data_IF_626125597684
#
_entry.id   IF_626125597684
#
_cell.length_a   1.000
_cell.length_b   1.000
_cell.length_c   1.000
_cell.angle_alpha   90.00
_cell.angle_beta   90.00
_cell.angle_gamma   90.00
#
_symmetry.space_group_name_H-M   'P 1'
#
loop_
_entity.id
_entity.type
_entity.pdbx_description
1 polymer ?
#
# COMPACT_ATOMS: atom_id res chain seq x y z
N UNK A 1 -5.69 15.41 11.84
CA UNK A 1 -6.22 14.46 12.13
C UNK A 1 -6.11 13.12 10.79
N UNK A 2 -5.26 11.90 10.97
CA UNK A 2 -5.39 10.88 9.71
C UNK A 2 -6.43 11.13 8.86
N UNK A 3 -6.02 11.19 7.75
CA UNK A 3 -7.34 11.01 6.65
C UNK A 3 -7.47 9.80 6.29
N UNK A 4 -8.28 9.10 7.20
CA UNK A 4 -8.39 7.27 7.24
C UNK A 4 -10.01 7.35 6.71
N UNK A 5 -10.04 6.13 5.50
CA UNK A 5 -10.93 5.66 4.67
C UNK A 5 -11.75 4.66 5.42
N UNK A 6 -12.87 4.26 5.78
CA UNK A 6 -13.44 3.76 6.24
C UNK A 6 -13.52 1.84 5.35
N UNK A 7 -13.25 2.26 3.95
CA UNK A 7 -13.51 1.08 3.16
C UNK A 7 -12.40 0.05 3.00
N UNK A 8 -10.82 1.24 4.17
CA UNK A 8 -9.60 0.78 3.30
C UNK A 8 -9.93 -0.49 5.21
N UNK A 9 -10.39 0.47 5.96
CA UNK A 9 -11.04 -0.62 6.78
C UNK A 9 -11.47 -1.56 6.91
N UNK A 10 -12.56 -1.96 6.29
CA UNK A 10 -13.20 -2.88 5.96
C UNK A 10 -12.39 -4.33 4.93
N UNK A 11 -11.54 -3.28 4.16
CA UNK A 11 -10.67 -4.29 3.30
C UNK A 11 -9.69 -5.22 4.52
N UNK A 12 -9.16 -4.28 5.36
CA UNK A 12 -7.73 -4.89 5.92
C UNK A 12 -8.52 -6.07 7.19
N UNK A 13 -9.86 -5.73 7.98
CA UNK A 13 -10.62 -6.82 8.26
C UNK A 13 -10.58 -7.82 7.50
N UNK A 14 -11.36 -8.42 6.62
CA UNK A 14 -11.84 -8.75 5.03
C UNK A 14 -10.28 -9.64 4.89
N UNK A 15 -9.24 -9.21 5.27
CA UNK A 15 -7.75 -9.43 5.26
C UNK A 15 -7.12 -10.97 6.00
N UNK A 16 -6.80 -11.39 5.48
CA UNK A 16 -6.18 -12.89 6.35
C UNK A 16 -5.21 -12.06 7.60
N UNK A 17 -5.30 -13.05 8.52
CA UNK A 17 -5.19 -12.60 9.70
C UNK A 17 -3.44 -12.35 9.49
N UNK A 18 -2.49 -12.79 8.96
CA UNK A 18 -1.43 -12.70 8.95
C UNK A 18 -0.87 -11.12 8.26
N UNK A 19 -1.99 -10.48 7.41
CA UNK A 19 -1.63 -9.68 6.24
C UNK A 19 -2.04 -8.49 7.15
N UNK A 20 -3.24 -8.72 8.12
CA UNK A 20 -3.93 -7.57 8.55
C UNK A 20 -2.43 -6.16 9.30
N UNK A 21 -1.75 -7.00 10.62
CA UNK A 21 -0.85 -6.20 10.67
C UNK A 21 0.09 -5.42 9.95
N UNK A 22 0.69 -6.30 8.74
CA UNK A 22 1.59 -5.84 7.63
C UNK A 22 0.56 -4.46 7.03
N UNK A 23 -0.84 -4.59 6.19
CA UNK A 23 -1.22 -3.73 5.97
C UNK A 23 -1.61 -2.46 7.03
N UNK A 24 -1.94 -2.55 8.05
CA UNK A 24 -2.08 -1.32 9.41
C UNK A 24 -0.53 -0.90 9.23
N UNK A 25 0.39 -1.79 9.12
CA UNK A 25 1.46 -0.89 9.48
C UNK A 25 2.06 0.11 8.25
N UNK A 26 1.90 -0.42 7.24
CA UNK A 26 2.39 -0.18 5.75
C UNK A 26 1.04 1.19 5.95
N UNK A 27 -0.19 0.90 5.92
CA UNK A 27 -0.82 2.35 6.26
C UNK A 27 -0.34 3.31 6.92
N UNK A 28 -0.44 3.45 8.20
CA UNK A 28 0.47 4.48 9.14
C UNK A 28 1.61 4.78 9.02
N UNK A 29 2.96 3.83 8.35
CA UNK A 29 3.72 4.57 7.11
C UNK A 29 3.50 5.82 6.14
N UNK A 30 2.40 5.27 5.65
CA UNK A 30 2.22 5.77 4.22
C UNK A 30 0.99 7.68 4.65
N UNK A 31 0.56 7.57 6.14
CA UNK A 31 0.41 8.54 6.96
C UNK A 31 0.98 9.52 7.76
N UNK A 32 2.11 8.68 7.77
CA UNK A 32 3.26 9.60 8.92
C UNK A 32 4.10 10.01 7.86
N UNK A 33 4.48 9.54 6.51
CA UNK A 33 5.13 9.84 5.40
C UNK A 33 4.66 11.15 4.77
N UNK A 34 3.33 10.95 4.52
CA UNK A 34 2.43 11.63 3.61
C UNK A 34 1.07 12.16 4.64
N UNK A 35 0.68 13.10 5.11
CA UNK A 35 -0.27 13.57 5.93
C UNK A 35 -1.11 13.60 5.32
N UNK A 36 -1.27 14.25 3.81
CA UNK A 36 -1.98 14.63 2.97
C UNK A 36 -2.57 13.84 1.69
N UNK A 37 -2.23 12.59 2.04
CA UNK A 37 -2.29 11.23 1.23
C UNK A 37 -4.13 10.92 1.63
N UNK A 38 -4.91 10.73 0.41
CA UNK A 38 -6.24 10.31 -0.11
C UNK A 38 -6.38 8.94 0.10
N UNK A 39 -6.75 8.23 0.65
CA UNK A 39 -6.83 6.79 0.99
C UNK A 39 -8.30 6.76 -0.24
N UNK A 40 -8.04 5.64 -1.41
CA UNK A 40 -9.27 5.11 -2.07
C UNK A 40 -9.00 3.97 -2.33
N UNK A 41 -10.15 3.44 -3.27
CA UNK A 41 -10.41 1.67 -3.77
C UNK A 41 -10.32 1.82 -5.13
N UNK A 42 -9.34 1.08 -5.71
CA UNK A 42 -9.46 1.04 -7.15
C UNK A 42 -9.22 -0.18 -7.21
N UNK A 43 -9.76 -0.72 -8.32
CA UNK A 43 -9.97 -2.14 -8.96
C UNK A 43 -9.95 -3.40 -7.43
N UNK A 44 -10.77 -2.67 -6.44
CA UNK A 44 -10.90 -3.83 -5.10
C UNK A 44 -9.78 -3.56 -4.57
N UNK A 45 -8.69 -2.99 -4.66
CA UNK A 45 -7.96 -2.78 -3.56
C UNK A 45 -7.28 -1.45 -2.82
N UNK A 46 -6.63 -1.44 -1.82
CA UNK A 46 -6.32 0.15 -0.97
C UNK A 46 -5.55 0.71 -2.06
N UNK A 47 -5.87 2.13 -2.40
CA UNK A 47 -4.54 2.60 -3.11
C UNK A 47 -4.88 4.02 -2.54
N UNK A 48 -3.33 4.93 -2.61
CA UNK A 48 -3.04 6.17 -1.88
C UNK A 48 -2.74 7.08 -2.39
N UNK A 49 -4.14 8.31 -3.02
CA UNK A 49 -3.41 9.11 -4.06
C UNK A 49 -3.17 10.55 -3.48
N UNK A 50 -2.05 10.86 -3.71
CA UNK A 50 -1.51 12.27 -3.33
C UNK A 50 -0.22 12.63 -4.78
N UNK A 51 -1.58 13.66 -5.30
CA UNK A 51 -1.49 14.64 -6.94
C UNK A 51 -1.65 13.57 -7.77
N UNK A 52 -2.32 12.46 -7.45
CA UNK A 52 -2.49 11.11 -8.61
C UNK A 52 -2.05 9.89 -7.95
N UNK A 53 -1.75 8.68 -8.64
CA UNK A 53 -1.57 7.19 -7.76
C UNK A 53 -0.11 7.33 -7.48
N UNK A 54 0.07 7.40 -6.23
CA UNK A 54 0.71 7.28 -5.72
C UNK A 54 1.47 5.89 -5.22
N UNK A 55 0.44 4.61 -4.15
CA UNK A 55 0.94 3.63 -3.98
C UNK A 55 -0.06 3.13 -3.86
N UNK A 56 -0.13 1.73 -3.87
CA UNK A 56 -1.47 0.84 -3.40
C UNK A 56 -0.68 -0.44 -2.76
N UNK A 57 -1.84 -0.95 -1.62
CA UNK A 57 -1.49 -2.50 -1.32
C UNK A 57 -2.22 -2.90 -1.38
N UNK A 58 -2.18 -4.55 -1.39
CA UNK A 58 -3.00 -5.81 -1.55
C UNK A 58 -2.84 -6.82 -0.72
N UNK A 59 -3.83 -7.70 -0.22
CA UNK A 59 -3.34 -8.99 0.65
C UNK A 59 -4.00 -9.75 -0.26
N UNK A 60 -3.23 -11.25 -0.16
CA UNK A 60 -3.51 -12.18 -0.80
C UNK A 60 -4.10 -13.72 0.17
N UNK A 61 -4.05 -14.28 -0.89
CA UNK A 61 -4.07 -15.81 0.59
C UNK A 61 -2.99 -16.07 1.54
N UNK A 62 -1.60 -16.16 0.89
CA UNK A 62 -0.57 -16.03 1.41
C UNK A 62 0.61 -15.15 1.40
N UNK A 63 0.10 -13.77 0.76
CA UNK A 63 1.65 -12.43 0.96
C UNK A 63 0.64 -11.41 0.93
N UNK A 64 1.11 -10.24 1.02
CA UNK A 64 0.54 -9.30 0.64
C UNK A 64 1.58 -8.09 -0.25
N UNK A 65 0.82 -7.29 -0.91
CA UNK A 65 1.62 -6.47 -2.30
C UNK A 65 1.40 -5.19 -1.40
N UNK A 66 2.83 -4.52 -1.84
CA UNK A 66 3.14 -3.17 -1.60
C UNK A 66 3.46 -2.65 -2.93
N UNK A 67 2.73 -1.03 -3.64
CA UNK A 67 3.50 -0.90 -4.49
C UNK A 67 3.68 0.65 -4.78
N UNK A 68 4.53 0.86 -6.03
CA UNK A 68 4.61 2.50 -6.26
C UNK A 68 4.51 2.77 -7.47
N UNK A 69 3.47 3.58 -8.18
CA UNK A 69 2.91 3.86 -9.66
C UNK A 69 3.83 4.79 -10.18
N UNK A 70 4.90 5.72 -9.44
CA UNK A 70 5.50 6.61 -10.46
C UNK A 70 6.76 5.92 -9.68
N UNK A 71 7.82 4.69 -9.54
CA UNK A 71 9.11 4.42 -8.89
C UNK A 71 10.04 5.42 -9.28
N UNK A 72 9.97 5.90 -10.39
CA UNK A 72 11.04 6.86 -10.92
C UNK A 72 11.21 7.81 -10.29
N UNK A 73 9.71 8.76 -9.56
CA UNK A 73 10.08 10.20 -9.25
C UNK A 73 10.74 9.60 -8.10
N UNK A 74 10.30 8.80 -6.83
CA UNK A 74 10.82 8.44 -6.06
C UNK A 74 12.58 8.70 -5.98
N UNK A 75 12.93 9.71 -5.46
CA UNK A 75 14.09 10.24 -5.30
C UNK A 75 15.07 9.34 -4.06
N UNK A 76 15.49 7.74 -4.09
CA UNK A 76 15.95 7.30 -3.34
C UNK A 76 17.03 6.14 -3.85
N UNK A 77 18.26 6.77 -3.90
CA UNK A 77 19.77 6.85 -4.24
C UNK A 77 19.52 5.13 -3.70
N UNK A 78 19.36 4.41 -2.57
CA UNK A 78 19.99 3.39 -1.60
C UNK A 78 18.72 2.44 -1.55
N UNK A 79 17.17 2.37 -1.82
CA UNK A 79 16.16 1.13 -1.44
C UNK A 79 15.94 0.28 -3.03
N UNK A 80 16.57 0.44 -3.36
CA UNK A 80 16.29 -0.78 -4.90
C UNK A 80 16.43 -2.55 -4.76
N UNK A 81 17.32 -2.19 -3.37
CA UNK A 81 17.83 -3.79 -2.81
C UNK A 81 16.69 -4.81 -3.03
N UNK A 82 15.60 -4.80 -2.34
CA UNK A 82 14.59 -5.37 -1.88
C UNK A 82 12.89 -5.64 -2.84
N UNK A 83 13.34 -4.57 -3.70
CA UNK A 83 11.79 -4.77 -4.88
C UNK A 83 12.28 -5.54 -5.52
N UNK A 84 12.87 -6.47 -5.67
CA UNK A 84 13.05 -7.35 -6.81
C UNK A 84 11.09 -7.89 -6.82
N UNK A 85 10.74 -7.08 -8.18
CA UNK A 85 9.85 -8.13 -8.25
C UNK A 85 9.63 -9.27 -8.04
N UNK A 86 8.87 -10.13 -7.10
CA UNK A 86 8.47 -11.72 -7.33
C UNK A 86 7.48 -11.78 -8.34
N UNK A 87 8.06 -11.86 -9.74
CA UNK A 87 7.60 -12.35 -10.81
C UNK A 87 7.99 -13.68 -10.80
N UNK A 88 7.25 -14.75 -10.59
CA UNK A 88 7.42 -16.16 -10.95
C UNK A 88 6.52 -17.19 -10.10
N UNK A 89 5.33 -17.04 -10.52
CA UNK A 89 4.61 -18.08 -10.93
C UNK A 89 3.93 -18.12 -12.15
N UNK A 90 4.51 -19.53 -13.00
CA UNK A 90 3.68 -19.26 -14.37
C UNK A 90 2.40 -19.70 -14.55
#
# INVERSE_FOLDING_TARGET
>A
MMNTEPKVDAYIAKSAPFAQPILKHIRQLVHTACPKVQETIKWGMPCFDYKGIMCNMAAFKNHAVFGFWKTALLKWKKVLSVAKQIRLIK
#
